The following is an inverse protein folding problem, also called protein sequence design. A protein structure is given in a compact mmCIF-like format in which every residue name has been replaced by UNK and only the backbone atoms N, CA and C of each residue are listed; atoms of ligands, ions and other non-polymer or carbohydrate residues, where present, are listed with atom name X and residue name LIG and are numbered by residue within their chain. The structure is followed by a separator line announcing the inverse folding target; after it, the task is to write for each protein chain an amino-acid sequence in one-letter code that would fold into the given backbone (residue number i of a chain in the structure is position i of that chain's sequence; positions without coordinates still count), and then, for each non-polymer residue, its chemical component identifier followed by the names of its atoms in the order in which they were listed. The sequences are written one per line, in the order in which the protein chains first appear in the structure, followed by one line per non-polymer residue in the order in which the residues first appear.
data_IF_084169173119
#
_entry.id   IF_084169173119
#
_cell.length_a   1.000
_cell.length_b   1.000
_cell.length_c   1.000
_cell.angle_alpha   90.00
_cell.angle_beta   90.00
_cell.angle_gamma   90.00
#
_symmetry.space_group_name_H-M   'P 1'
#
loop_
_entity.id
_entity.type
_entity.pdbx_description
1 polymer ?
#
# COMPACT_ATOMS: atom_id res chain seq x y z
N UNK A 1 2.94 -14.83 -0.26
CA UNK A 1 3.00 -13.53 -1.32
C UNK A 1 4.15 -12.60 -1.26
N UNK A 2 4.43 -12.27 -2.56
CA UNK A 2 5.84 -10.84 -2.58
C UNK A 2 5.88 -10.32 -1.33
N UNK A 3 4.67 -9.29 -0.91
CA UNK A 3 4.14 -8.55 -0.20
C UNK A 3 4.63 -8.98 1.37
N UNK A 4 4.14 -9.93 2.07
CA UNK A 4 4.32 -10.63 3.38
C UNK A 4 5.52 -10.79 3.74
N UNK A 5 6.75 -10.93 2.70
CA UNK A 5 7.94 -11.36 2.85
C UNK A 5 8.76 -10.24 3.42
N UNK A 6 8.27 -9.38 2.86
CA UNK A 6 9.00 -7.66 3.02
C UNK A 6 8.21 -6.80 4.01
N UNK A 7 7.24 -6.88 4.45
CA UNK A 7 6.56 -6.98 5.75
C UNK A 7 7.57 -7.66 6.73
N UNK A 8 7.67 -9.10 6.57
CA UNK A 8 8.39 -9.84 7.61
C UNK A 8 9.85 -9.19 7.92
N UNK A 9 10.37 -8.68 6.87
CA UNK A 9 11.83 -8.63 6.27
C UNK A 9 12.04 -7.08 7.24
N UNK A 10 11.12 -6.29 7.78
CA UNK A 10 11.27 -5.24 8.03
C UNK A 10 10.59 -5.14 9.41
N UNK A 11 10.05 -6.14 9.98
CA UNK A 11 10.02 -6.82 11.51
C UNK A 11 11.64 -7.54 11.47
N UNK A 12 12.45 -8.07 10.88
CA UNK A 12 13.02 -8.44 11.60
C UNK A 12 14.13 -7.25 11.61
N UNK A 13 14.32 -6.51 10.78
CA UNK A 13 15.15 -4.92 11.38
C UNK A 13 15.07 -4.61 12.75
N UNK A 14 13.53 -4.44 12.66
CA UNK A 14 13.25 -3.73 14.25
C UNK A 14 13.15 -4.78 15.14
N UNK A 15 13.32 -6.02 14.90
CA UNK A 15 14.05 -7.39 15.91
C UNK A 15 15.36 -6.95 16.00
N UNK A 16 15.93 -6.64 15.22
CA UNK A 16 17.53 -6.60 15.53
C UNK A 16 18.02 -5.36 16.10
N UNK A 17 17.31 -4.25 15.97
CA UNK A 17 17.59 -2.92 16.62
C UNK A 17 16.94 -2.79 17.95
N UNK A 18 16.33 -3.46 18.57
CA UNK A 18 15.60 -3.74 19.86
C UNK A 18 16.65 -4.89 20.64
N UNK A 19 16.97 -6.10 19.96
CA UNK A 19 17.90 -7.08 20.76
C UNK A 19 19.41 -7.44 20.58
N UNK A 20 19.47 -6.39 19.32
CA UNK A 20 20.88 -6.84 18.77
C UNK A 20 21.37 -7.59 18.27
N UNK A 21 20.45 -9.05 18.13
CA UNK A 21 20.57 -10.48 17.81
C UNK A 21 20.94 -9.95 16.31
N UNK A 22 21.78 -10.54 15.81
CA UNK A 22 23.09 -10.60 14.41
C UNK A 22 21.82 -11.45 13.28
N UNK A 23 21.25 -12.33 14.08
CA UNK A 23 20.48 -13.63 13.10
C UNK A 23 19.44 -12.54 12.24
N UNK A 24 18.63 -11.63 13.44
CA UNK A 24 17.37 -11.05 13.04
C UNK A 24 17.82 -10.34 11.27
N UNK A 25 19.17 -9.29 11.65
CA UNK A 25 19.53 -8.42 10.40
C UNK A 25 19.84 -9.66 8.88
N UNK A 26 20.61 -10.41 9.33
CA UNK A 26 20.91 -11.81 8.32
C UNK A 26 19.73 -12.20 7.58
N UNK A 27 18.36 -12.62 8.34
CA UNK A 27 17.00 -12.60 7.68
C UNK A 27 16.89 -11.48 6.97
N UNK A 28 16.60 -10.51 7.58
CA UNK A 28 16.09 -9.39 6.65
C UNK A 28 16.99 -9.06 5.40
N UNK A 29 18.18 -9.06 5.14
CA UNK A 29 18.98 -9.08 4.39
C UNK A 29 19.10 -10.02 3.44
N UNK A 30 18.84 -11.30 3.65
CA UNK A 30 18.86 -12.78 2.95
C UNK A 30 17.22 -12.06 1.97
N UNK A 31 16.59 -11.80 2.62
CA UNK A 31 14.90 -11.68 2.01
C UNK A 31 15.44 -10.07 1.29
N UNK A 32 15.56 -9.13 1.30
CA UNK A 32 16.13 -8.08 0.23
C UNK A 32 17.02 -8.47 -0.67
N UNK A 33 18.08 -9.40 -0.65
CA UNK A 33 18.40 -10.22 -1.84
C UNK A 33 18.30 -11.10 -2.55
N UNK A 34 16.82 -11.74 -2.05
CA UNK A 34 16.22 -12.60 -2.61
C UNK A 34 15.51 -11.71 -3.85
N UNK A 35 14.91 -10.46 -3.48
CA UNK A 35 13.78 -9.50 -3.93
C UNK A 35 14.71 -8.95 -5.30
N UNK A 36 16.34 -8.75 -4.97
CA UNK A 36 17.19 -7.93 -6.00
C UNK A 36 17.26 -9.09 -6.87
N UNK A 37 17.39 -10.42 -7.04
CA UNK A 37 17.19 -11.50 -7.88
C UNK A 37 16.21 -11.33 -8.55
N UNK A 38 15.01 -11.39 -8.08
CA UNK A 38 13.91 -11.75 -8.59
C UNK A 38 12.66 -10.60 -9.36
N UNK A 39 13.92 -9.40 -9.26
CA UNK A 39 13.80 -8.04 -10.13
C UNK A 39 14.20 -8.23 -11.38
N UNK A 40 12.71 -7.87 -12.29
CA UNK A 40 12.87 -8.09 -13.76
C UNK A 40 13.71 -7.24 -14.14
N UNK A 41 14.48 -7.25 -15.51
CA UNK A 41 15.47 -5.97 -16.38
C UNK A 41 14.65 -4.73 -16.43
N UNK A 42 13.39 -4.82 -16.56
CA UNK A 42 12.80 -3.72 -16.50
C UNK A 42 12.55 -2.68 -15.14
N UNK A 43 12.91 -3.47 -14.35
CA UNK A 43 12.25 -2.72 -12.67
C UNK A 43 11.14 -3.37 -12.24
N UNK A 44 10.46 -4.19 -12.75
CA UNK A 44 9.10 -4.39 -12.08
C UNK A 44 9.58 -6.41 -11.57
N UNK A 45 8.57 -6.19 -10.48
CA UNK A 45 8.39 -7.58 -10.05
C UNK A 45 7.83 -8.76 -10.17
N UNK A 46 7.53 -9.73 -10.63
CA UNK A 46 6.63 -11.15 -10.26
C UNK A 46 5.61 -10.97 -9.31
N UNK A 47 4.43 -11.22 -9.24
CA UNK A 47 3.59 -11.12 -8.34
C UNK A 47 3.64 -12.46 -7.37
N UNK A 48 3.95 -13.90 -8.16
CA UNK A 48 3.75 -15.25 -8.05
C UNK A 48 5.42 -15.59 -8.47
N UNK A 49 5.66 -16.41 -7.30
CA UNK A 49 7.12 -17.05 -8.54
C UNK A 49 6.64 -18.58 -7.41
N UNK A 50 7.17 -19.78 -8.19
CA UNK A 50 7.51 -21.23 -8.03
C UNK A 50 8.55 -21.03 -7.05
N UNK A 51 8.72 -21.59 -5.69
CA UNK A 51 8.73 -21.84 -4.55
C UNK A 51 10.74 -22.51 -5.27
N UNK A 52 10.84 -23.26 -5.51
CA UNK A 52 11.63 -24.49 -5.82
C UNK A 52 12.93 -23.64 -6.80
N UNK A 53 11.99 -23.15 -8.23
CA UNK A 53 12.74 -22.28 -8.93
C UNK A 53 13.14 -21.06 -9.19
N UNK A 54 12.27 -20.24 -8.67
CA UNK A 54 12.40 -18.80 -8.34
C UNK A 54 11.96 -18.18 -9.62
N UNK A 55 11.15 -18.90 -10.89
CA UNK A 55 10.80 -18.79 -11.89
C UNK A 55 8.81 -17.67 -11.77
N UNK A 56 8.84 -16.78 -12.61
CA UNK A 56 7.62 -16.46 -12.54
C UNK A 56 6.16 -17.35 -12.97
N UNK A 57 4.94 -17.73 -12.17
CA UNK A 57 4.05 -18.22 -12.18
C UNK A 57 3.19 -17.68 -13.06
N UNK A 58 2.71 -16.31 -13.23
CA UNK A 58 1.98 -15.66 -13.96
C UNK A 58 2.88 -14.77 -14.83
N UNK A 59 2.28 -13.56 -15.65
CA UNK A 59 2.68 -12.55 -16.31
C UNK A 59 2.36 -11.50 -15.29
N UNK A 60 1.41 -11.52 -14.27
CA UNK A 60 1.03 -10.24 -13.19
C UNK A 60 2.45 -9.89 -12.36
N UNK A 61 2.45 -7.92 -11.98
CA UNK A 61 3.63 -7.55 -11.74
C UNK A 61 3.25 -7.55 -10.42
N UNK A 62 3.95 -7.57 -9.31
CA UNK A 62 3.92 -7.09 -7.80
C UNK A 62 3.79 -5.88 -7.66
N UNK A 63 2.79 -4.81 -6.98
CA UNK A 63 3.03 -3.18 -6.35
C UNK A 63 3.91 -3.24 -5.67
N UNK A 64 5.46 -3.32 -5.13
CA UNK A 64 6.23 -3.11 -4.03
C UNK A 64 6.60 -2.51 -3.22
N UNK A 65 5.89 -0.90 -3.55
CA UNK A 65 6.16 0.36 -2.49
C UNK A 65 6.69 -0.10 -1.18
N UNK A 66 6.13 -1.14 -0.25
CA UNK A 66 6.73 -1.19 0.74
C UNK A 66 8.27 -1.66 0.87
N UNK A 67 8.78 -2.86 -0.68
CA UNK A 67 9.73 -2.87 -0.81
C UNK A 67 11.10 -2.27 -1.38
N UNK A 68 10.22 -1.08 -1.79
CA UNK A 68 11.07 0.45 -1.81
C UNK A 68 11.54 0.93 -0.80
N UNK A 69 10.51 1.22 -0.05
CA UNK A 69 11.17 2.06 1.64
C UNK A 69 11.80 0.71 2.70
N UNK A 70 11.50 -0.84 2.31
CA UNK A 70 12.80 -1.21 2.83
C UNK A 70 14.03 -1.10 2.72
N UNK A 71 13.77 -1.46 1.23
CA UNK A 71 15.76 -0.98 0.86
C UNK A 71 16.15 0.24 0.87
N UNK A 72 15.08 1.51 0.91
CA UNK A 72 15.46 2.29 0.77
C UNK A 72 16.32 2.61 2.79
N UNK A 73 15.30 1.93 3.55
CA UNK A 73 15.88 2.05 5.10
C UNK A 73 17.05 1.06 4.96
N UNK A 74 17.12 -0.06 4.31
CA UNK A 74 18.52 -0.55 4.37
C UNK A 74 19.68 -0.07 3.90
N UNK A 75 19.76 1.07 3.06
CA UNK A 75 20.76 1.82 2.78
C UNK A 75 20.57 2.79 3.53
N UNK A 76 19.85 3.44 4.17
CA UNK A 76 19.99 4.74 5.07
C UNK A 76 20.29 4.64 6.21
N UNK A 77 20.23 3.78 6.50
CA UNK A 77 20.04 3.14 8.42
C UNK A 77 21.12 2.25 8.44
N UNK A 78 21.52 1.71 7.48
CA UNK A 78 22.63 0.00 7.58
C UNK A 78 23.69 0.34 7.01
N UNK A 79 23.95 1.42 5.97
CA UNK A 79 24.76 1.57 4.85
C UNK A 79 24.71 0.73 3.58
N UNK A 80 23.81 -0.54 3.47
CA UNK A 80 23.84 -1.30 2.01
C UNK A 80 23.36 -0.73 0.82
N UNK A 81 24.20 -0.26 0.26
CA UNK A 81 24.07 0.57 -1.03
C UNK A 81 23.61 -0.28 -2.22
N UNK A 82 24.03 -1.52 -2.28
CA UNK A 82 24.02 -2.71 -3.36
C UNK A 82 22.35 -2.61 -3.53
N UNK A 83 21.39 -2.39 -3.06
CA UNK A 83 20.06 -1.61 -3.37
C UNK A 83 19.14 -0.59 -3.86
N UNK A 84 20.27 0.40 -4.15
CA UNK A 84 20.48 1.61 -4.82
C UNK A 84 19.71 1.79 -6.29
N UNK A 85 20.17 0.55 -6.87
CA UNK A 85 19.57 0.28 -8.48
C UNK A 85 18.55 -0.26 -8.56
N UNK A 86 18.59 -1.50 -8.00
CA UNK A 86 17.09 -2.14 -8.06
C UNK A 86 15.99 -1.24 -7.57
N UNK A 87 16.30 -0.51 -6.61
CA UNK A 87 15.17 0.95 -5.82
C UNK A 87 14.89 1.78 -7.08
N UNK A 88 16.03 2.60 -7.78
CA UNK A 88 15.85 3.14 -8.86
C UNK A 88 15.39 2.54 -10.00
N UNK A 89 15.40 1.07 -10.29
CA UNK A 89 14.72 0.93 -11.41
C UNK A 89 13.22 0.14 -11.14
N UNK A 90 13.14 0.12 -9.77
CA UNK A 90 11.82 -0.14 -9.64
C UNK A 90 10.70 1.11 -9.51
N UNK A 91 11.34 2.44 -8.90
CA UNK A 91 10.78 3.59 -9.03
C UNK A 91 10.44 4.15 -10.41
N UNK A 92 11.61 4.13 -11.43
CA UNK A 92 11.09 3.69 -12.76
C UNK A 92 10.22 3.31 -13.48
N UNK A 93 10.16 1.96 -13.20
CA UNK A 93 8.81 1.36 -13.36
C UNK A 93 7.34 1.57 -13.07
N UNK A 94 7.20 1.79 -11.43
CA UNK A 94 6.30 2.23 -11.03
C UNK A 94 6.12 3.62 -11.67
N UNK A 95 6.63 4.71 -12.15
CA UNK A 95 6.27 6.05 -12.52
C UNK A 95 5.88 5.80 -14.09
N UNK A 96 6.33 4.46 -15.14
CA UNK A 96 6.35 4.79 -16.29
C UNK A 96 5.15 3.67 -16.42
N UNK A 97 4.57 2.85 -15.58
CA UNK A 97 3.52 1.84 -15.55
C UNK A 97 2.58 2.24 -14.52
N UNK A 98 2.15 1.93 -13.52
CA UNK A 98 1.01 1.65 -12.89
C UNK A 98 0.61 3.26 -13.07
N UNK A 99 1.55 4.29 -12.43
CA UNK A 99 1.05 5.96 -12.24
C UNK A 99 0.51 6.36 -14.07
N UNK A 100 1.14 5.89 -15.19
CA UNK A 100 0.66 6.29 -16.43
C UNK A 100 -0.80 5.49 -16.96
N UNK A 101 -0.86 4.09 -16.70
CA UNK A 101 -1.63 3.74 -17.24
C UNK A 101 -2.92 3.47 -16.29
N UNK A 102 -3.19 4.14 -14.93
CA UNK A 102 -3.64 3.48 -14.37
C UNK A 102 -4.36 1.95 -13.70
N UNK A 103 -3.13 0.88 -14.01
CA UNK A 103 -2.65 -0.26 -14.09
C UNK A 103 -2.32 -0.54 -12.35
N UNK A 104 -3.02 -0.78 -10.98
CA UNK A 104 -2.50 -1.29 -9.99
C UNK A 104 -2.87 -2.36 -9.30
N UNK A 105 -3.13 -3.21 -10.27
CA UNK A 105 -3.54 -4.78 -10.09
C UNK A 105 -1.98 -4.87 -9.62
N UNK A 106 -1.77 -6.25 -8.97
CA UNK A 106 -0.67 -6.42 -8.65
C UNK A 106 -0.66 -6.92 -7.14
N UNK A 107 -1.24 -6.63 -6.50
CA UNK A 107 -1.04 -7.22 -4.67
C UNK A 107 -1.92 -7.98 -4.52
N UNK A 108 -2.78 -8.29 -4.37
CA UNK A 108 -3.49 -9.76 -4.67
C UNK A 108 -4.23 -10.04 -5.74
N UNK A 109 -3.24 -11.16 -5.49
CA UNK A 109 -3.33 -12.70 -6.39
C UNK A 109 -5.00 -13.32 -7.03
N UNK A 110 -5.73 -12.83 -6.20
CA UNK A 110 -6.94 -13.39 -6.61
C UNK A 110 -8.32 -12.06 -6.94
N UNK A 111 -7.67 -11.00 -7.11
CA UNK A 111 -8.27 -10.24 -7.98
C UNK A 111 -8.10 -9.75 -9.73
N UNK A 112 -8.42 -10.19 -10.63
CA UNK A 112 -8.61 -10.24 -11.90
C UNK A 112 -9.70 -9.14 -12.46
N UNK A 113 -10.19 -8.17 -11.83
CA UNK A 113 -11.04 -7.40 -12.42
C UNK A 113 -10.62 -6.28 -13.16
N UNK A 114 -11.30 -6.05 -14.63
CA UNK A 114 -10.66 -5.39 -15.57
C UNK A 114 -11.92 -4.42 -15.69
N UNK A 115 -12.10 -2.96 -16.10
CA UNK A 115 -12.77 -1.75 -15.98
C UNK A 115 -12.60 -1.28 -16.81
N UNK A 116 -13.36 -1.74 -17.79
CA UNK A 116 -13.92 -0.40 -19.00
C UNK A 116 -14.16 1.19 -18.93
N UNK A 117 -12.85 2.06 -19.22
CA UNK A 117 -12.25 1.75 -20.07
C UNK A 117 -10.46 1.62 -19.62
N UNK A 118 -10.39 1.08 -18.35
CA UNK A 118 -9.34 1.04 -17.57
C UNK A 118 -9.06 -0.23 -17.50
N UNK A 119 -7.70 -0.71 -17.44
CA UNK A 119 -7.80 -2.07 -17.10
C UNK A 119 -7.32 -2.86 -15.65
N UNK A 120 -7.20 -1.84 -15.11
CA UNK A 120 -7.37 -2.31 -13.61
C UNK A 120 -7.58 -1.02 -12.67
N UNK A 121 -9.06 -0.72 -11.67
CA UNK A 121 -9.11 -0.33 -10.93
C UNK A 121 -9.48 -0.97 -9.41
N UNK A 122 -8.33 -2.05 -9.36
CA UNK A 122 -8.47 -3.12 -8.42
C UNK A 122 -8.24 -2.98 -6.84
N UNK A 123 -7.68 -1.65 -6.16
CA UNK A 123 -7.29 -1.63 -5.03
C UNK A 123 -6.67 -0.10 -4.74
N UNK A 124 -6.80 0.21 -3.75
CA UNK A 124 -6.07 1.41 -3.22
C UNK A 124 -4.73 1.69 -3.08
N UNK A 125 -3.73 0.27 -3.76
CA UNK A 125 -2.10 0.84 -3.38
C UNK A 125 -1.74 1.61 -4.64
N UNK A 126 -2.47 2.41 -5.25
CA UNK A 126 -1.76 3.76 -5.20
C UNK A 126 -1.91 4.81 -4.42
N UNK A 127 -2.02 5.00 -2.80
CA UNK A 127 -2.29 5.43 -2.00
C UNK A 127 -0.69 5.65 -1.24
N UNK A 128 0.02 4.28 -0.88
CA UNK A 128 0.61 4.29 -0.53
C UNK A 128 1.96 4.48 -1.41
N UNK A 129 1.98 4.45 -2.67
CA UNK A 129 2.56 5.05 -3.92
C UNK A 129 2.84 6.67 -3.71
N UNK A 130 1.80 7.25 -4.14
CA UNK A 130 1.55 8.92 -3.83
C UNK A 130 2.35 8.79 -2.83
N UNK A 131 2.11 8.31 -1.54
CA UNK A 131 3.15 8.59 -0.15
C UNK A 131 4.84 8.98 -1.08
N UNK A 132 5.05 7.80 -1.13
CA UNK A 132 6.41 7.29 -2.13
C UNK A 132 6.79 8.70 -2.91
N UNK A 133 5.99 8.86 -3.42
CA UNK A 133 6.33 10.22 -4.59
C UNK A 133 6.26 11.40 -3.56
N UNK A 134 5.77 11.55 -2.46
CA UNK A 134 5.56 12.84 -1.67
C UNK A 134 6.72 12.87 -0.67
N UNK A 135 7.12 11.88 -0.39
CA UNK A 135 8.75 11.59 0.03
C UNK A 135 9.73 12.24 -0.10
N UNK A 136 9.68 12.04 -1.70
CA UNK A 136 11.03 12.42 -2.63
C UNK A 136 12.06 13.62 -2.55
N UNK A 137 13.06 13.53 -2.20
CA UNK A 137 14.01 14.84 -2.24
C UNK A 137 13.70 15.34 -2.76
N UNK A 138 13.78 15.78 -4.22
CA UNK A 138 13.19 16.38 -5.17
C UNK A 138 11.75 16.71 -5.92
N UNK A 139 10.96 17.58 -4.94
CA UNK A 139 9.65 17.27 -5.69
C UNK A 139 9.05 18.26 -7.10
N UNK A 140 9.09 17.63 -8.08
CA UNK A 140 8.91 18.10 -9.40
C UNK A 140 7.53 18.49 -9.36
N UNK A 141 6.62 19.37 -10.27
CA UNK A 141 5.38 19.63 -10.50
C UNK A 141 4.38 18.23 -11.18
N UNK A 142 5.31 17.74 -11.92
CA UNK A 142 4.62 16.57 -12.63
C UNK A 142 4.93 15.29 -11.41
N UNK A 143 5.44 15.20 -10.06
CA UNK A 143 5.59 14.22 -9.47
C UNK A 143 4.62 14.92 -8.58
N UNK A 144 4.23 15.88 -7.84
CA UNK A 144 2.69 16.66 -7.70
C UNK A 144 1.52 16.13 -8.42
N UNK A 145 1.64 16.43 -9.45
CA UNK A 145 0.24 15.82 -10.11
C UNK A 145 -0.01 14.42 -10.33
N UNK A 146 1.33 13.64 -10.32
CA UNK A 146 1.14 12.56 -10.48
C UNK A 146 0.72 12.01 -8.99
N UNK A 147 1.49 11.92 -7.95
CA UNK A 147 0.54 11.96 -6.58
C UNK A 147 -1.06 11.99 -6.79
N UNK A 148 -1.14 13.66 -6.70
CA UNK A 148 -2.28 14.20 -6.19
C UNK A 148 -3.86 12.75 -7.52
N UNK A 149 -3.30 13.00 -8.53
CA UNK A 149 -3.72 12.05 -9.65
C UNK A 149 -4.23 10.70 -8.83
N UNK A 150 -3.29 9.92 -8.36
CA UNK A 150 -3.39 8.73 -7.13
C UNK A 150 -3.95 9.14 -6.34
N UNK A 151 -4.02 10.19 -5.08
CA UNK A 151 -4.72 9.92 -4.45
C UNK A 151 -6.38 10.23 -4.91
N UNK A 152 -6.52 11.11 -5.86
CA UNK A 152 -7.57 11.40 -6.55
C UNK A 152 -8.29 9.73 -6.81
N UNK A 153 -7.59 9.27 -7.47
CA UNK A 153 -8.28 7.94 -7.95
C UNK A 153 -8.32 7.19 -6.56
N UNK A 154 -8.07 6.71 -5.75
CA UNK A 154 -8.78 6.45 -4.27
C UNK A 154 -9.38 6.72 -3.98
N UNK A 155 -9.71 8.11 -3.65
CA UNK A 155 -10.68 8.72 -2.65
C UNK A 155 -12.07 8.36 -4.10
N UNK A 156 -11.92 8.99 -5.02
CA UNK A 156 -13.20 8.92 -6.32
C UNK A 156 -13.49 6.83 -6.46
N UNK A 157 -12.79 6.04 -6.00
CA UNK A 157 -12.68 4.63 -6.46
C UNK A 157 -13.22 3.74 -5.24
N UNK A 158 -12.84 4.28 -4.15
CA UNK A 158 -12.81 3.24 -2.77
C UNK A 158 -13.11 3.93 -1.75
N UNK A 159 -13.28 5.27 -1.37
CA UNK A 159 -13.78 6.13 0.11
C UNK A 159 -15.57 6.61 -0.59
N UNK A 160 -15.75 6.20 0.73
CA UNK A 160 -17.55 6.41 0.84
C UNK A 160 -17.51 7.25 1.90
N UNK A 161 -18.54 8.60 1.62
CA UNK A 161 -18.34 9.67 2.36
C UNK A 161 -19.81 9.99 2.88
N UNK A 162 -20.53 9.15 2.19
CA UNK A 162 -21.93 8.87 2.80
C UNK A 162 -22.49 7.66 3.34
N UNK A 163 -23.34 7.13 4.04
CA UNK A 163 -24.33 6.25 4.23
C UNK A 163 -24.02 5.67 2.78
N UNK A 164 -23.54 4.24 3.19
CA UNK A 164 -23.81 3.54 1.87
C UNK A 164 -24.93 2.33 2.71
N UNK A 165 -25.73 1.86 1.71
CA UNK A 165 -26.83 1.09 2.22
C UNK A 165 -26.85 0.33 1.21
N UNK A 166 -26.03 -0.58 0.94
CA UNK A 166 -25.85 -1.89 0.35
C UNK A 166 -27.41 -3.02 0.74
N UNK A 167 -27.91 -3.56 0.14
CA UNK A 167 -28.66 -4.77 0.67
C UNK A 167 -28.65 -5.15 2.01
N UNK A 168 -27.71 -5.60 2.49
CA UNK A 168 -26.98 -6.07 3.74
C UNK A 168 -26.10 -5.96 4.56
N UNK A 169 -25.65 -4.24 4.41
CA UNK A 169 -24.86 -3.77 5.24
C UNK A 169 -25.34 -2.32 5.68
N UNK A 170 -25.02 -1.91 7.22
CA UNK A 170 -25.21 -0.93 7.37
C UNK A 170 -23.70 -0.18 7.59
N UNK A 171 -22.96 0.44 6.70
CA UNK A 171 -22.03 0.94 6.93
C UNK A 171 -21.37 1.98 7.55
N UNK A 172 -20.62 2.76 8.44
CA UNK A 172 -20.59 3.51 9.24
C UNK A 172 -19.53 4.77 7.85
N UNK A 173 -19.48 5.67 7.76
CA UNK A 173 -19.08 6.35 6.90
C UNK A 173 -17.99 7.48 7.69
N UNK A 174 -17.16 8.06 7.26
CA UNK A 174 -16.28 7.32 6.24
C UNK A 174 -15.73 6.08 6.37
N UNK A 175 -15.58 5.40 4.83
CA UNK A 175 -14.76 4.35 4.73
C UNK A 175 -14.17 4.05 3.29
N UNK A 176 -13.02 3.50 3.88
CA UNK A 176 -12.53 3.11 2.19
C UNK A 176 -12.49 1.36 1.97
N UNK A 177 -13.13 1.09 0.68
CA UNK A 177 -12.94 -0.46 0.14
C UNK A 177 -11.80 -0.73 -0.43
N UNK A 178 -11.29 -1.61 -0.14
CA UNK A 178 -9.73 -2.00 -0.75
C UNK A 178 -10.15 -2.15 -1.98
N UNK A 179 -11.03 -3.27 -2.86
CA UNK A 179 -11.09 -3.26 -3.77
C UNK A 179 -12.10 -2.84 -4.86
N UNK A 180 -11.87 -2.59 -5.75
CA UNK A 180 -13.06 -2.17 -6.81
C UNK A 180 -13.99 -4.12 -6.60
N UNK A 181 -15.37 -3.89 -6.28
CA UNK A 181 -16.10 -4.90 -6.53
C UNK A 181 -16.17 -5.89 -5.30
N UNK A 182 -15.32 -5.26 -4.23
CA UNK A 182 -15.32 -6.22 -3.10
C UNK A 182 -15.96 -4.65 -1.90
N UNK A 183 -16.98 -4.70 -1.84
CA UNK A 183 -17.48 -3.44 -1.19
C UNK A 183 -17.54 -3.95 0.18
N UNK A 184 -16.66 -3.90 0.63
CA UNK A 184 -16.82 -4.18 2.15
C UNK A 184 -15.38 -3.19 2.94
N UNK A 185 -16.03 -2.16 3.82
CA UNK A 185 -14.80 -1.51 4.73
C UNK A 185 -13.52 -2.67 4.98
N UNK A 186 -12.49 -1.77 4.60
CA UNK A 186 -10.89 -2.57 5.39
C UNK A 186 -10.43 -0.96 5.81
N UNK A 187 -9.90 -1.49 7.54
CA UNK A 187 -9.36 -0.89 8.39
C UNK A 187 -7.88 -0.40 8.13
N UNK A 188 -7.45 -1.34 7.24
CA UNK A 188 -6.34 -1.37 6.58
C UNK A 188 -6.18 -0.12 5.49
N UNK A 189 -7.01 -0.29 4.94
CA UNK A 189 -6.88 0.87 3.27
C UNK A 189 -7.68 1.69 3.64
N UNK A 190 -8.34 2.38 4.83
CA UNK A 190 -8.44 4.00 5.61
C UNK A 190 -7.83 4.18 6.38
N UNK A 191 -6.55 3.35 6.57
CA UNK A 191 -5.42 4.12 6.96
C UNK A 191 -4.02 4.66 6.12
N UNK A 192 -3.92 3.40 5.06
CA UNK A 192 -3.41 3.73 3.60
C UNK A 192 -3.79 5.02 3.25
N UNK A 193 -4.99 5.36 2.62
CA UNK A 193 -5.17 6.33 1.95
C UNK A 193 -5.57 7.66 2.90
N UNK A 194 -5.68 7.65 4.38
CA UNK A 194 -5.63 8.59 4.64
C UNK A 194 -4.12 9.07 5.28
N UNK A 195 -3.38 8.17 5.15
CA UNK A 195 -1.60 8.46 5.37
C UNK A 195 -1.14 9.52 3.70
N UNK A 196 -1.97 8.96 3.02
CA UNK A 196 -1.77 9.54 1.51
C UNK A 196 -2.21 10.95 1.60
N UNK A 197 -3.19 10.95 2.17
CA UNK A 197 -4.02 12.65 2.72
C UNK A 197 -3.03 13.16 3.23
N UNK A 198 -2.24 12.96 4.62
CA UNK A 198 -1.60 13.07 5.46
C UNK A 198 -0.44 14.16 4.95
N UNK A 199 0.41 13.11 3.59
CA UNK A 199 1.17 12.98 3.29
C UNK A 199 0.93 15.02 2.30
N UNK A 200 0.03 14.50 1.74
CA UNK A 200 -0.55 15.84 0.99
C UNK A 200 -0.55 17.16 1.90
N UNK A 201 -1.22 16.99 2.43
CA UNK A 201 -1.55 18.11 3.75
C UNK A 201 0.09 18.81 3.80
N UNK A 202 1.30 17.90 4.44
CA UNK A 202 2.33 18.48 4.70
C UNK A 202 3.33 19.18 3.45
N UNK A 203 2.92 18.34 2.45
CA UNK A 203 3.85 19.40 1.38
C UNK A 203 3.24 20.54 0.88
N UNK A 204 2.02 20.32 0.73
CA UNK A 204 1.39 21.40 0.38
C UNK A 204 0.72 22.26 1.29
N UNK A 205 0.39 22.25 2.57
CA UNK A 205 -1.06 22.44 3.08
C UNK A 205 -2.31 22.53 3.37
N UNK A 206 -2.81 21.93 2.23
CA UNK A 206 -3.91 21.65 1.69
C UNK A 206 -4.92 20.98 3.14
N UNK A 207 -5.69 22.01 3.60
CA UNK A 207 -6.22 21.92 4.62
C UNK A 207 -7.24 21.04 4.78
N UNK A 208 -7.81 20.55 3.20
CA UNK A 208 -9.38 19.86 3.09
C UNK A 208 -8.56 18.22 3.32
N UNK A 209 -7.25 18.42 2.86
CA UNK A 209 -6.57 17.14 2.97
C UNK A 209 -6.62 16.30 4.41
N UNK A 210 -6.20 17.14 5.21
CA UNK A 210 -6.04 17.28 6.59
C UNK A 210 -7.00 16.91 7.13
N UNK A 211 -8.43 17.60 6.93
CA UNK A 211 -9.48 17.46 7.38
C UNK A 211 -10.30 15.88 6.41
N UNK A 212 -10.28 15.51 5.79
CA UNK A 212 -10.16 14.05 5.07
C UNK A 212 -9.77 12.96 5.78
N UNK A 213 -7.82 13.12 5.92
CA UNK A 213 -7.19 12.16 6.94
C UNK A 213 -7.88 11.74 8.32
N UNK A 214 -8.18 13.33 9.31
CA UNK A 214 -8.71 13.26 10.01
C UNK A 214 -10.07 12.32 10.24
N UNK A 215 -11.27 12.47 9.11
CA UNK A 215 -11.85 11.78 9.22
C UNK A 215 -11.69 10.56 9.08
N UNK A 216 -11.45 9.84 7.98
CA UNK A 216 -10.76 8.47 8.28
C UNK A 216 -10.39 7.98 9.55
N UNK A 217 -9.56 8.32 10.00
CA UNK A 217 -8.76 7.93 11.51
C UNK A 217 -9.71 8.10 12.10
N UNK A 218 -10.80 9.15 12.70
CA UNK A 218 -11.81 9.56 13.23
C UNK A 218 -12.47 8.11 13.25
N UNK A 219 -13.42 7.85 12.39
CA UNK A 219 -13.74 6.74 12.00
C UNK A 219 -13.52 4.84 12.55
N UNK A 220 -12.18 5.10 12.21
CA UNK A 220 -11.46 3.82 13.06
C UNK A 220 -11.51 4.16 14.45
N UNK A 221 -11.17 4.92 14.88
CA UNK A 221 -11.48 4.76 16.30
C UNK A 221 -12.50 4.58 17.20
N UNK A 222 -13.63 5.43 16.00
CA UNK A 222 -15.17 4.85 16.61
C UNK A 222 -15.45 3.59 16.49
N UNK A 223 -15.16 2.64 15.60
CA UNK A 223 -15.21 1.57 15.37
C UNK A 223 -14.58 0.60 16.53
N UNK A 224 -13.47 1.06 16.86
CA UNK A 224 -12.68 0.82 17.81
C UNK A 224 -13.21 0.34 19.45
N UNK A 225 -13.80 1.82 19.28
CA UNK A 225 -14.24 2.13 20.73
C UNK A 225 -15.68 1.48 20.87
N UNK A 226 -16.37 0.81 19.75
CA UNK A 226 -17.32 0.17 20.08
C UNK A 226 -17.12 -1.74 19.84
N UNK A 227 -15.83 -2.07 19.34
CA UNK A 227 -15.41 -3.40 20.03
C UNK A 227 -15.07 -3.22 22.06
N UNK A 228 -15.70 -4.16 22.34
CA UNK A 228 -15.72 -4.29 23.48
C UNK A 228 -14.64 -4.62 24.09
N UNK A 229 -13.38 -5.23 22.72
CA UNK A 229 -12.08 -6.04 23.43
C UNK A 229 -11.22 -4.59 22.87
N UNK A 230 -11.42 -3.37 22.24
CA UNK A 230 -10.62 -2.46 22.18
C UNK A 230 -9.94 -3.07 20.66
N UNK A 231 -10.06 -4.39 20.28
CA UNK A 231 -9.57 -4.34 18.76
C UNK A 231 -10.69 -3.57 17.93
N UNK A 232 -9.26 -3.50 16.36
CA UNK A 232 -10.18 -2.78 15.04
C UNK A 232 -9.81 -3.81 14.21
N UNK A 233 -11.58 -3.89 13.66
CA UNK A 233 -11.41 -5.37 12.70
C UNK A 233 -11.05 -5.36 11.67
N UNK A 234 -10.56 -5.80 10.71
CA UNK A 234 -10.01 -5.98 9.15
C UNK A 234 -10.73 -6.08 8.41
N UNK A 235 -12.08 -6.09 8.68
CA UNK A 235 -13.31 -5.75 7.79
C UNK A 235 -14.60 -5.85 8.57
N UNK A 236 -15.92 -5.40 8.21
CA UNK A 236 -16.71 -4.62 9.18
C UNK A 236 -17.96 -4.77 7.93
N UNK A 237 -18.85 -5.18 7.61
CA UNK A 237 -20.05 -5.41 6.36
C UNK A 237 -21.12 -5.14 7.09
N UNK A 238 -21.48 -5.09 8.56
CA UNK A 238 -23.18 -5.43 9.01
C UNK A 238 -22.83 -4.45 10.60
N UNK A 239 -22.30 -3.40 10.52
CA UNK A 239 -21.98 -2.01 11.52
C UNK A 239 -23.63 -1.84 12.45
N UNK A 240 -23.34 -2.07 13.41
CA UNK A 240 -22.72 -2.14 14.35
C UNK A 240 -22.01 -3.47 14.80
N UNK A 241 -22.79 -4.59 14.37
CA UNK A 241 -23.25 -6.12 15.08
C UNK A 241 -21.71 -6.64 14.48
N UNK A 242 -21.08 -6.38 13.75
CA UNK A 242 -19.71 -7.00 13.26
C UNK A 242 -18.41 -6.49 13.90
N UNK A 243 -18.83 -5.33 14.09
CA UNK A 243 -17.29 -4.43 14.62
C UNK A 243 -17.45 -4.90 15.76
N UNK A 244 -15.55 -5.65 15.66
CA UNK A 244 -14.42 -6.68 16.50
C UNK A 244 -14.92 -8.14 16.03
N UNK A 245 -15.03 -8.54 15.15
CA UNK A 245 -15.29 -10.06 14.40
C UNK A 245 -13.71 -9.99 13.83
#
# INVERSE_FOLDING_TARGET
MMMEAVTAADAFLDLYEITGEMQYKIRALSIAETYRKLQATDGSFPMKVDFATGEPYTSSKALLTPLMLFWQRLDRDYGFSQFREGLAKAEEWMDAVPVKTFDWTGQFEDVTVVVAPYSNLTDCTAAPYASWILHREHLTEQALRDARDMIRLCEDQFVHWDEYVAAKWNICPPCVFEQFHYQTPVDNSACVVANAWLDWYLVTGDALALAKAKALIDNIVNVQNISTSGEIPTTWDEYPSRAGR
#
